data_IF_523723073427
#
_entry.id   IF_523723073427
#
_cell.length_a   1.000
_cell.length_b   1.000
_cell.length_c   1.000
_cell.angle_alpha   90.00
_cell.angle_beta   90.00
_cell.angle_gamma   90.00
#
_symmetry.space_group_name_H-M   'P 1'
#
loop_
_entity.id
_entity.type
_entity.pdbx_description
1 polymer ?
#
# COMPACT_ATOMS: atom_id res chain seq x y z
N UNK A 1 11.93 18.78 -4.59
CA UNK A 1 11.64 17.70 -4.50
C UNK A 1 10.17 17.12 -5.23
N UNK A 2 9.40 18.40 -5.39
CA UNK A 2 8.50 18.05 -5.91
C UNK A 2 8.69 17.16 -7.80
N UNK A 3 9.85 17.86 -8.44
CA UNK A 3 10.34 17.23 -9.73
C UNK A 3 10.83 15.81 -9.41
N UNK A 4 11.57 15.60 -8.66
CA UNK A 4 11.79 14.02 -8.47
C UNK A 4 11.15 13.02 -8.00
N UNK A 5 9.40 13.47 -7.31
CA UNK A 5 8.49 12.61 -7.48
C UNK A 5 7.88 12.26 -8.81
N UNK A 6 7.89 13.51 -9.74
CA UNK A 6 7.02 13.16 -11.05
C UNK A 6 8.05 12.25 -11.86
N UNK A 7 9.14 12.59 -11.79
CA UNK A 7 10.35 12.05 -12.76
C UNK A 7 9.67 10.22 -12.19
N UNK A 8 9.77 9.76 -10.61
CA UNK A 8 9.41 8.57 -10.34
C UNK A 8 8.26 8.06 -10.60
N UNK A 9 7.25 8.47 -10.26
CA UNK A 9 5.84 8.57 -11.05
C UNK A 9 5.49 8.17 -12.33
N UNK A 10 6.52 8.65 -13.49
CA UNK A 10 6.48 8.60 -14.87
C UNK A 10 7.24 7.68 -14.97
N UNK A 11 8.58 7.25 -14.64
CA UNK A 11 9.05 5.91 -14.12
C UNK A 11 8.65 4.54 -14.25
N UNK A 12 7.39 4.33 -12.37
CA UNK A 12 6.64 3.75 -12.46
C UNK A 12 5.75 3.15 -13.17
N UNK A 13 5.13 4.53 -14.23
CA UNK A 13 3.60 4.24 -14.73
C UNK A 13 4.16 3.79 -16.03
N UNK A 14 5.64 3.98 -16.65
CA UNK A 14 6.16 3.25 -17.56
C UNK A 14 6.94 1.78 -17.58
N UNK A 15 6.84 1.84 -16.15
CA UNK A 15 7.59 0.17 -15.79
C UNK A 15 6.33 -0.54 -15.84
N UNK A 16 5.41 -0.11 -14.95
CA UNK A 16 4.26 -0.95 -15.09
C UNK A 16 3.47 -1.34 -16.61
N UNK A 17 3.66 -0.27 -17.41
CA UNK A 17 2.97 -0.75 -18.91
C UNK A 17 4.19 -1.64 -19.67
N UNK A 18 5.45 -1.21 -19.36
CA UNK A 18 6.32 -2.45 -20.28
C UNK A 18 6.24 -3.68 -20.00
N UNK A 19 5.99 -4.13 -18.69
CA UNK A 19 5.64 -5.27 -18.46
C UNK A 19 4.62 -6.19 -19.54
N UNK A 20 3.83 -5.27 -20.17
CA UNK A 20 2.92 -6.20 -21.31
C UNK A 20 4.08 -6.41 -22.18
N UNK A 21 4.51 -5.67 -22.82
CA UNK A 21 5.74 -5.66 -24.11
C UNK A 21 6.73 -6.40 -24.05
N UNK A 22 7.33 -6.73 -22.54
CA UNK A 22 8.30 -7.85 -22.63
C UNK A 22 8.53 -8.74 -21.46
N UNK A 23 8.51 -10.13 -21.66
CA UNK A 23 8.82 -11.56 -20.60
C UNK A 23 9.43 -10.86 -19.75
N UNK A 24 11.04 -10.29 -20.30
CA UNK A 24 12.08 -10.18 -19.05
C UNK A 24 11.30 -9.08 -17.84
N UNK A 25 10.89 -7.80 -18.49
CA UNK A 25 10.32 -6.94 -17.76
C UNK A 25 9.55 -7.50 -16.54
N UNK A 26 8.47 -7.97 -17.05
CA UNK A 26 7.23 -8.72 -16.67
C UNK A 26 8.04 -9.92 -15.02
N UNK A 27 9.05 -10.62 -15.49
CA UNK A 27 9.67 -10.71 -14.44
C UNK A 27 10.53 -10.36 -13.29
N UNK A 28 11.37 -8.89 -13.75
CA UNK A 28 12.01 -8.17 -12.87
C UNK A 28 10.58 -7.52 -11.97
N UNK A 29 9.17 -6.99 -12.34
CA UNK A 29 8.20 -6.40 -12.05
C UNK A 29 7.68 -7.23 -11.17
N UNK A 30 7.28 -8.45 -11.35
CA UNK A 30 6.81 -9.70 -10.45
C UNK A 30 7.61 -9.81 -9.47
N UNK A 31 8.99 -9.61 -9.61
CA UNK A 31 9.99 -9.86 -7.97
C UNK A 31 10.13 -8.78 -7.92
N UNK A 32 9.54 -7.35 -7.87
CA UNK A 32 9.42 -6.40 -7.02
C UNK A 32 8.57 -5.71 -6.83
N UNK A 33 7.66 -5.25 -7.46
CA UNK A 33 6.28 -4.76 -6.85
C UNK A 33 5.41 -5.50 -7.24
N UNK A 34 5.21 -6.54 -8.08
CA UNK A 34 4.29 -7.66 -8.31
C UNK A 34 4.42 -8.47 -6.54
N UNK A 35 5.74 -9.19 -6.90
CA UNK A 35 6.05 -9.80 -5.32
C UNK A 35 5.11 -8.94 -3.67
N UNK A 36 5.43 -7.42 -3.87
CA UNK A 36 4.76 -6.78 -2.37
C UNK A 36 2.78 -6.62 -3.12
N UNK A 37 2.95 -6.61 -4.25
CA UNK A 37 1.21 -6.71 -4.22
C UNK A 37 0.67 -8.30 -3.93
N UNK A 38 1.57 -9.00 -4.22
CA UNK A 38 0.65 -10.84 -4.33
C UNK A 38 0.75 -10.99 -2.74
N UNK A 39 2.46 -10.36 -1.99
CA UNK A 39 1.85 -10.33 -0.61
C UNK A 39 0.72 -9.70 0.12
N UNK A 40 0.44 -8.23 -0.18
CA UNK A 40 -0.31 -7.55 0.49
C UNK A 40 -1.64 -8.45 -0.27
N UNK A 41 -1.75 -8.91 -1.22
CA UNK A 41 -3.40 -9.72 -1.25
C UNK A 41 -3.59 -11.13 -0.53
N UNK A 42 -2.37 -11.71 -0.28
CA UNK A 42 -2.19 -12.71 0.44
C UNK A 42 -2.28 -12.30 1.83
N UNK A 43 -1.76 -11.59 2.78
CA UNK A 43 -1.88 -11.13 3.71
C UNK A 43 -2.65 -10.22 3.87
N UNK A 44 -3.40 -9.25 3.06
CA UNK A 44 -4.75 -8.27 2.93
C UNK A 44 -5.60 -8.18 3.92
N UNK A 45 -6.40 -9.78 4.01
CA UNK A 45 -6.98 -10.10 5.32
C UNK A 45 -6.74 -10.13 6.73
N UNK A 46 -5.56 -10.38 6.49
CA UNK A 46 -4.46 -9.95 7.81
C UNK A 46 -4.25 -8.84 8.47
N UNK A 47 -4.58 -8.24 7.30
CA UNK A 47 -3.62 -6.41 7.54
C UNK A 47 -5.04 -5.82 7.77
N UNK A 48 -6.02 -5.86 6.90
CA UNK A 48 -7.63 -5.34 7.53
C UNK A 48 -7.71 -5.70 8.98
N UNK A 49 -7.96 -7.38 9.59
CA UNK A 49 -7.80 -7.46 10.74
C UNK A 49 -7.36 -6.38 11.62
N UNK A 50 -5.69 -6.99 11.25
CA UNK A 50 -5.26 -5.59 12.67
C UNK A 50 -5.68 -4.08 12.26
N UNK A 51 -5.58 -3.49 10.69
CA UNK A 51 -6.55 -2.22 10.37
C UNK A 51 -7.49 -1.91 11.75
N UNK A 52 -8.39 -2.76 11.31
CA UNK A 52 -10.31 -2.95 12.07
C UNK A 52 -9.81 -2.77 13.98
N UNK A 53 -9.30 -3.25 13.83
CA UNK A 53 -8.69 -3.49 15.41
C UNK A 53 -8.22 -2.20 16.18
N UNK A 54 -6.60 -2.26 15.54
CA UNK A 54 -6.32 -0.42 15.90
C UNK A 54 -7.62 0.48 15.12
N UNK A 55 -8.34 0.61 14.49
CA UNK A 55 -9.46 1.38 14.47
C UNK A 55 -10.29 1.58 15.83
N UNK A 56 -10.47 0.66 16.13
CA UNK A 56 -11.95 -0.02 17.32
C UNK A 56 -11.12 0.47 17.93
N UNK A 57 -9.59 0.94 18.36
CA UNK A 57 -8.79 0.91 19.63
C UNK A 57 -8.68 2.58 19.87
N UNK A 58 -8.22 2.70 18.79
CA UNK A 58 -8.87 4.79 18.20
C UNK A 58 -10.21 5.15 18.61
N UNK A 59 -10.71 4.53 18.28
CA UNK A 59 -12.46 5.08 18.24
C UNK A 59 -12.97 4.85 19.92
N UNK A 60 -12.32 3.55 20.67
CA UNK A 60 -12.28 3.72 22.09
C UNK A 60 -11.88 4.72 22.90
N UNK A 61 -10.60 5.28 22.21
CA UNK A 61 -9.69 6.35 23.06
C UNK A 61 -11.06 7.53 22.94
N UNK A 62 -11.13 7.86 21.58
CA UNK A 62 -12.14 9.22 21.27
C UNK A 62 -12.57 9.18 22.14
N UNK A 63 -13.84 8.19 21.94
CA UNK A 63 -14.80 7.81 23.35
C UNK A 63 -14.80 8.51 24.60
N UNK A 64 -13.58 7.42 24.98
CA UNK A 64 -13.15 8.12 26.50
C UNK A 64 -12.28 9.41 26.98
N UNK A 65 -11.92 10.44 25.72
CA UNK A 65 -11.07 11.78 25.93
C UNK A 65 -13.16 12.22 26.20
N UNK A 66 -13.57 12.45 24.75
CA UNK A 66 -14.67 12.67 24.89
C UNK A 66 -15.44 12.99 26.41
N UNK A 67 -15.68 11.32 26.90
CA UNK A 67 -16.31 11.85 28.33
C UNK A 67 -15.37 12.43 29.51
N UNK A 68 -14.23 12.81 29.12
CA UNK A 68 -13.11 13.71 30.28
C UNK A 68 -13.41 14.95 29.91
N UNK A 69 -13.99 15.12 29.50
CA UNK A 69 -13.80 16.30 28.42
C UNK A 69 -15.09 16.90 28.28
N UNK A 70 -16.15 16.31 28.89
CA UNK A 70 -17.65 16.73 29.05
C UNK A 70 -17.85 17.33 30.59
#
# INVERSE_FOLDING_TARGET
MAIFLKFLLIFLILFWVARFFSRKINKLWAGTIGAAIEWLNNNGTRLMKYMFILAGLVFLFLVFQWSRTG
#
